data_IF_541834619689
#
_entry.id   IF_541834619689
#
_cell.length_a   1.000
_cell.length_b   1.000
_cell.length_c   1.000
_cell.angle_alpha   90.00
_cell.angle_beta   90.00
_cell.angle_gamma   90.00
#
_symmetry.space_group_name_H-M   'P 1'
#
loop_
_entity.id
_entity.type
_entity.pdbx_description
1 polymer ?
#
# COMPACT_ATOMS: atom_id res chain seq x y z
N UNK A 1 91.83 51.11 8.84
CA UNK A 1 90.70 50.92 9.83
C UNK A 1 91.01 49.20 9.56
N UNK A 2 91.51 48.58 10.63
CA UNK A 2 91.39 46.86 10.01
C UNK A 2 89.95 46.19 9.74
N UNK A 3 90.06 45.36 9.04
CA UNK A 3 88.97 44.29 9.00
C UNK A 3 88.05 43.59 9.59
N UNK A 4 88.76 43.66 11.06
CA UNK A 4 88.02 43.57 12.42
C UNK A 4 87.52 44.65 13.09
N UNK A 5 87.62 45.32 12.52
CA UNK A 5 86.77 46.38 13.36
C UNK A 5 85.78 46.63 12.43
N UNK A 6 85.98 46.30 11.05
CA UNK A 6 83.94 46.28 10.09
C UNK A 6 83.43 45.45 10.01
N UNK A 7 84.03 43.94 10.67
CA UNK A 7 83.65 42.79 10.61
C UNK A 7 82.72 42.97 12.25
N UNK A 8 83.68 43.59 13.13
CA UNK A 8 82.76 43.94 14.77
C UNK A 8 81.94 44.28 14.43
N UNK A 9 81.97 45.91 14.02
CA UNK A 9 81.29 46.77 13.32
C UNK A 9 79.56 46.08 12.89
N UNK A 10 79.30 45.30 11.57
CA UNK A 10 78.44 44.25 11.17
C UNK A 10 77.72 43.58 11.88
N UNK A 11 78.59 42.83 12.94
CA UNK A 11 78.64 41.78 13.80
C UNK A 11 76.97 42.64 14.66
N UNK A 12 77.79 43.61 15.52
CA UNK A 12 76.99 44.53 16.11
C UNK A 12 76.01 44.90 15.60
N UNK A 13 75.62 45.16 14.27
CA UNK A 13 74.77 46.26 13.63
C UNK A 13 73.58 44.69 13.18
N UNK A 14 74.08 43.78 12.74
CA UNK A 14 73.02 42.71 12.02
C UNK A 14 72.29 41.80 14.06
N UNK A 15 73.23 42.03 15.22
CA UNK A 15 72.62 41.58 15.58
C UNK A 15 71.94 42.62 17.00
N UNK A 16 72.21 44.20 16.73
CA UNK A 16 71.00 45.29 17.08
C UNK A 16 69.54 44.78 16.13
N UNK A 17 70.08 44.73 14.87
CA UNK A 17 68.60 44.62 14.18
C UNK A 17 67.92 43.00 14.40
N UNK A 18 68.09 42.15 14.67
CA UNK A 18 67.71 40.98 15.08
C UNK A 18 67.39 41.14 16.24
N UNK A 19 68.24 41.67 17.70
CA UNK A 19 67.10 42.15 18.87
C UNK A 19 66.19 42.77 18.65
N UNK A 20 65.95 44.14 17.52
CA UNK A 20 65.09 45.01 17.62
C UNK A 20 63.43 44.05 16.97
N UNK A 21 64.45 43.39 15.93
CA UNK A 21 62.48 43.03 15.41
C UNK A 21 62.69 41.87 16.44
N UNK A 22 63.12 41.14 17.42
CA UNK A 22 62.14 40.14 18.60
C UNK A 22 61.87 41.47 19.36
N UNK A 23 62.07 42.23 19.65
CA UNK A 23 61.44 43.00 20.89
C UNK A 23 60.53 43.94 19.92
N UNK A 24 60.65 44.13 18.73
CA UNK A 24 59.20 44.91 18.19
C UNK A 24 58.15 43.68 18.30
N UNK A 25 58.41 42.69 18.36
CA UNK A 25 57.78 41.41 17.87
C UNK A 25 56.76 41.05 19.24
N UNK A 26 58.07 41.37 20.38
CA UNK A 26 57.26 40.81 21.69
C UNK A 26 56.41 41.92 22.47
N UNK A 27 56.20 43.06 21.70
CA UNK A 27 55.95 43.92 22.44
C UNK A 27 54.46 44.52 21.68
N UNK A 28 54.34 44.09 20.79
CA UNK A 28 52.86 44.23 19.95
C UNK A 28 52.25 42.32 20.27
N UNK A 29 52.53 41.43 21.66
CA UNK A 29 51.88 40.41 22.11
C UNK A 29 51.12 41.32 23.18
N UNK A 30 49.73 41.11 22.95
CA UNK A 30 48.86 41.19 23.63
C UNK A 30 48.87 39.96 24.65
N UNK A 31 49.34 40.66 26.05
CA UNK A 31 49.25 39.88 27.37
C UNK A 31 48.17 39.14 27.77
N UNK A 32 46.94 39.35 26.72
CA UNK A 32 45.69 38.39 27.09
C UNK A 32 46.42 37.16 26.47
N UNK A 33 46.00 36.13 27.58
CA UNK A 33 45.27 34.84 27.43
C UNK A 33 45.08 34.49 25.91
N UNK A 34 45.36 33.77 24.90
CA UNK A 34 44.94 33.43 23.79
C UNK A 34 43.27 32.84 24.08
N UNK A 35 42.52 33.92 23.72
CA UNK A 35 41.08 33.81 23.67
C UNK A 35 40.97 32.15 22.98
N UNK A 36 40.22 30.94 23.11
CA UNK A 36 40.48 30.01 22.67
C UNK A 36 39.27 30.90 21.22
N UNK A 37 39.55 30.11 20.23
CA UNK A 37 38.67 30.95 19.13
C UNK A 37 37.14 30.71 19.48
N UNK A 38 36.32 31.43 19.94
CA UNK A 38 35.22 31.35 19.83
C UNK A 38 34.33 29.76 19.44
N UNK A 39 34.30 28.97 19.88
CA UNK A 39 33.60 27.76 19.53
C UNK A 39 32.50 28.38 18.73
N UNK A 40 32.02 28.07 17.21
CA UNK A 40 31.37 28.50 16.58
C UNK A 40 30.39 27.30 17.41
N UNK A 41 29.16 27.67 17.89
CA UNK A 41 28.61 27.37 18.44
C UNK A 41 26.89 27.32 18.00
N UNK A 42 27.23 27.59 16.52
CA UNK A 42 26.00 27.38 15.88
C UNK A 42 25.44 25.74 15.84
N UNK A 43 26.49 24.86 16.01
CA UNK A 43 25.64 23.61 15.73
C UNK A 43 25.25 23.49 17.45
N UNK A 44 25.26 24.03 18.59
CA UNK A 44 24.11 23.97 19.47
C UNK A 44 23.17 24.96 19.81
N UNK A 45 23.02 25.62 18.46
CA UNK A 45 21.78 26.56 18.29
C UNK A 45 20.92 25.02 18.48
N UNK A 46 19.98 24.99 19.08
CA UNK A 46 18.64 23.97 19.22
C UNK A 46 17.82 24.42 18.21
N UNK A 47 17.53 25.57 18.61
CA UNK A 47 16.58 26.28 17.57
C UNK A 47 16.57 26.63 15.95
N UNK A 48 17.76 26.12 16.01
CA UNK A 48 18.64 26.26 14.49
C UNK A 48 18.44 24.90 13.67
N UNK A 49 17.81 23.45 14.91
CA UNK A 49 18.00 21.96 14.46
C UNK A 49 16.72 21.41 14.65
N UNK A 50 15.39 22.54 15.03
CA UNK A 50 14.32 22.51 15.19
C UNK A 50 13.24 22.55 13.57
N UNK A 51 13.59 20.99 12.66
CA UNK A 51 12.93 21.25 11.49
C UNK A 51 11.26 21.89 11.63
N UNK A 52 10.91 22.36 10.88
CA UNK A 52 9.60 23.24 10.92
C UNK A 52 8.82 21.49 10.81
N UNK A 53 7.71 21.13 11.89
CA UNK A 53 7.22 19.72 11.55
C UNK A 53 5.79 20.25 11.57
N UNK A 54 4.53 19.50 10.99
CA UNK A 54 3.38 19.86 10.85
C UNK A 54 2.39 19.66 12.00
N UNK A 55 1.83 20.77 12.29
CA UNK A 55 0.64 20.45 13.77
C UNK A 55 -0.22 19.47 13.64
N UNK A 56 -0.23 18.85 14.68
CA UNK A 56 -0.84 18.02 15.04
C UNK A 56 -2.25 18.14 16.02
N UNK A 57 -2.98 18.39 15.53
CA UNK A 57 -4.80 18.92 16.63
C UNK A 57 -5.78 18.21 15.39
N UNK A 58 -6.91 18.76 15.57
CA UNK A 58 -8.46 18.42 14.84
C UNK A 58 -8.52 17.03 14.99
N UNK A 59 -10.14 16.74 14.78
CA UNK A 59 -10.56 15.96 14.96
C UNK A 59 -11.44 15.77 13.38
N UNK A 60 -11.33 14.23 13.01
CA UNK A 60 -11.77 13.47 11.86
C UNK A 60 -12.99 13.39 11.93
N UNK A 61 -14.15 14.03 11.17
CA UNK A 61 -15.24 14.51 10.54
C UNK A 61 -16.00 14.03 9.56
N UNK A 62 -17.06 14.33 8.89
CA UNK A 62 -17.45 13.40 8.06
C UNK A 62 -18.62 14.19 7.47
N UNK A 63 -18.74 14.95 6.59
CA UNK A 63 -20.42 15.89 6.07
C UNK A 63 -21.54 14.59 5.56
N UNK A 64 -21.24 13.45 4.80
CA UNK A 64 -22.03 12.58 4.06
C UNK A 64 -22.93 13.13 5.37
N UNK A 65 -24.88 12.73 4.89
CA UNK A 65 -25.26 12.07 5.85
C UNK A 65 -26.37 10.92 4.83
N UNK A 66 -25.58 10.01 3.61
CA UNK A 66 -26.18 9.02 2.54
C UNK A 66 -26.67 8.03 3.80
N UNK A 67 -27.48 7.19 3.64
CA UNK A 67 -27.71 5.91 4.30
C UNK A 67 -27.18 5.13 4.43
N UNK A 68 -26.82 4.01 5.34
CA UNK A 68 -25.46 3.09 5.79
C UNK A 68 -25.33 2.80 4.39
N UNK A 69 -24.02 2.19 4.63
CA UNK A 69 -22.84 1.76 2.94
C UNK A 69 -22.57 0.94 3.21
N UNK A 70 -22.03 -0.32 3.07
CA UNK A 70 -21.02 -1.18 2.94
C UNK A 70 -19.65 -0.95 2.07
N UNK A 71 -18.66 -0.70 3.10
CA UNK A 71 -17.63 -0.41 2.51
C UNK A 71 -16.31 -1.36 2.75
N UNK A 72 -15.78 -1.75 1.80
CA UNK A 72 -15.04 -2.98 1.89
C UNK A 72 -13.39 -2.55 1.80
N UNK A 73 -12.78 -2.66 3.03
CA UNK A 73 -11.47 -2.32 3.29
C UNK A 73 -10.20 -3.34 3.03
N UNK A 74 -9.45 -3.34 1.62
CA UNK A 74 -8.39 -4.61 1.90
C UNK A 74 -6.88 -3.66 2.19
N UNK A 75 -6.24 -4.52 3.61
CA UNK A 75 -5.44 -3.91 3.93
C UNK A 75 -4.38 -4.55 3.49
N UNK A 76 -4.70 -5.67 2.91
CA UNK A 76 -3.65 -6.83 3.13
C UNK A 76 -2.97 -7.69 4.34
N UNK A 77 -2.95 -9.09 4.21
CA UNK A 77 -2.12 -9.65 5.19
C UNK A 77 -0.98 -9.15 5.77
N UNK A 78 -0.98 -8.88 7.23
CA UNK A 78 0.12 -8.60 7.91
C UNK A 78 0.95 -9.52 8.04
N UNK A 79 2.35 -9.51 7.39
CA UNK A 79 3.36 -9.98 7.98
C UNK A 79 3.12 -10.60 9.06
N UNK A 80 2.56 -11.64 10.01
CA UNK A 80 2.22 -12.20 10.82
C UNK A 80 3.64 -11.73 11.67
N UNK A 81 3.42 -10.69 12.45
CA UNK A 81 5.17 -10.75 13.19
C UNK A 81 5.66 -12.12 14.20
N UNK A 82 6.56 -12.42 13.89
CA UNK A 82 6.70 -13.51 14.04
C UNK A 82 7.17 -14.66 14.76
N UNK A 83 5.84 -14.26 15.68
CA UNK A 83 5.28 -14.38 17.23
C UNK A 83 4.04 -14.49 17.25
N UNK A 84 3.52 -15.81 16.99
CA UNK A 84 2.04 -16.42 16.90
C UNK A 84 1.54 -15.89 18.54
N UNK A 85 0.82 -15.11 18.92
CA UNK A 85 -0.12 -14.81 19.65
C UNK A 85 -1.20 -15.60 19.28
N UNK A 86 -1.77 -16.42 19.41
CA UNK A 86 -3.35 -16.69 19.72
C UNK A 86 -3.72 -14.89 20.40
N UNK A 87 -5.43 -14.66 19.52
CA UNK A 87 -5.64 -14.10 20.82
C UNK A 87 -5.66 -13.82 21.97
N UNK A 88 -5.20 -13.56 23.32
CA UNK A 88 -5.42 -13.80 24.48
C UNK A 88 -6.81 -13.56 25.07
N UNK A 89 -7.61 -14.43 25.21
CA UNK A 89 -8.61 -14.53 26.02
C UNK A 89 -8.51 -13.23 27.14
N UNK A 90 -8.72 -12.12 26.88
CA UNK A 90 -8.97 -11.11 27.77
C UNK A 90 -10.45 -11.12 28.62
N UNK A 91 -10.32 -11.56 30.01
CA UNK A 91 -11.37 -11.96 30.95
C UNK A 91 -12.52 -10.91 31.13
N UNK A 92 -13.62 -10.49 29.97
CA UNK A 92 -14.20 -9.08 30.36
C UNK A 92 -15.64 -9.94 29.72
N UNK A 93 -16.36 -10.03 30.75
CA UNK A 93 -17.54 -10.07 29.92
C UNK A 93 -18.28 -11.59 30.56
N UNK A 94 -19.41 -11.81 30.99
CA UNK A 94 -19.97 -13.18 31.13
C UNK A 94 -20.95 -13.15 30.45
N UNK A 95 -20.77 -12.54 29.55
CA UNK A 95 -21.84 -13.16 28.01
C UNK A 95 -21.59 -13.94 27.01
N UNK A 96 -22.40 -14.80 27.14
CA UNK A 96 -22.38 -15.98 26.58
C UNK A 96 -22.69 -16.07 25.13
N UNK A 97 -22.38 -15.11 24.13
CA UNK A 97 -21.87 -15.39 22.92
C UNK A 97 -20.81 -14.14 22.78
N UNK A 98 -19.76 -14.57 21.67
CA UNK A 98 -18.59 -13.78 21.69
C UNK A 98 -19.11 -12.89 20.49
N UNK A 99 -19.46 -11.63 20.45
CA UNK A 99 -19.42 -10.71 19.69
C UNK A 99 -17.76 -11.06 19.37
N UNK A 100 -17.59 -11.86 18.09
CA UNK A 100 -16.67 -11.11 16.99
C UNK A 100 -16.42 -9.87 16.95
N UNK A 101 -16.05 -8.64 17.69
CA UNK A 101 -15.38 -7.85 17.15
C UNK A 101 -14.55 -7.82 17.28
N UNK A 102 -13.81 -8.11 15.86
CA UNK A 102 -12.30 -7.93 15.15
C UNK A 102 -11.74 -6.80 15.40
N UNK A 103 -11.00 -6.73 17.22
CA UNK A 103 -10.44 -5.38 17.40
C UNK A 103 -8.88 -5.77 16.52
N UNK A 104 -8.76 -5.17 15.64
CA UNK A 104 -7.64 -5.43 14.44
C UNK A 104 -6.70 -5.63 15.57
N UNK A 105 -5.73 -6.52 15.16
CA UNK A 105 -4.39 -6.87 15.96
C UNK A 105 -3.66 -5.75 16.12
N UNK A 106 -3.35 -5.45 17.65
CA UNK A 106 -2.54 -4.73 18.18
C UNK A 106 -1.52 -4.06 17.30
N UNK A 107 -0.64 -4.43 16.60
CA UNK A 107 0.19 -3.60 15.52
C UNK A 107 -0.05 -4.64 14.02
N UNK A 108 -1.69 -5.11 13.49
CA UNK A 108 -2.09 -5.48 12.32
C UNK A 108 -2.27 -4.18 11.40
N UNK A 109 -2.63 -4.81 10.34
CA UNK A 109 -2.29 -3.47 9.00
C UNK A 109 -4.12 -2.81 9.03
N UNK A 110 -5.16 -3.51 9.46
CA UNK A 110 -6.45 -2.99 9.76
C UNK A 110 -5.97 -1.70 11.14
N UNK A 111 -5.70 -1.53 11.72
CA UNK A 111 -4.80 -0.41 12.45
C UNK A 111 -4.36 0.59 11.60
N UNK A 112 -3.88 0.37 10.58
CA UNK A 112 -3.02 1.62 10.07
C UNK A 112 -4.43 2.18 8.90
N UNK A 113 -5.93 1.65 8.96
CA UNK A 113 -6.51 2.20 8.41
C UNK A 113 -7.85 2.45 9.93
N UNK A 114 -7.54 2.29 10.99
CA UNK A 114 -8.79 2.79 12.05
C UNK A 114 -9.10 3.80 12.12
N UNK A 115 -8.62 4.78 12.24
CA UNK A 115 -8.98 6.62 12.22
C UNK A 115 -10.33 6.37 11.23
N UNK A 116 -9.90 5.87 9.51
CA UNK A 116 -10.74 6.05 8.60
C UNK A 116 -12.47 4.96 8.89
N UNK A 117 -11.84 3.32 9.35
CA UNK A 117 -12.81 2.46 9.96
C UNK A 117 -13.78 3.30 10.61
N UNK A 118 -13.06 3.98 11.88
CA UNK A 118 -13.63 4.51 13.29
C UNK A 118 -14.73 5.93 12.48
N UNK A 119 -14.09 6.04 11.74
CA UNK A 119 -14.79 7.63 11.10
C UNK A 119 -16.38 6.87 10.14
N UNK A 120 -15.95 5.91 9.03
CA UNK A 120 -17.14 5.35 8.71
C UNK A 120 -18.21 4.99 9.58
N UNK A 121 -17.89 4.03 10.63
CA UNK A 121 -18.67 3.53 11.90
C UNK A 121 -19.31 4.57 12.41
N UNK A 122 -18.75 5.35 13.03
CA UNK A 122 -19.64 6.18 13.55
C UNK A 122 -20.38 7.27 13.32
N UNK A 123 -19.95 7.34 12.22
CA UNK A 123 -21.58 7.98 10.69
C UNK A 123 -22.76 6.89 10.16
N UNK A 124 -22.38 5.92 10.29
CA UNK A 124 -23.59 4.83 10.40
C UNK A 124 -23.74 3.59 9.43
N UNK A 125 -22.75 3.62 8.90
CA UNK A 125 -21.79 2.71 7.36
C UNK A 125 -21.09 1.43 8.05
N UNK A 126 -20.88 0.23 7.34
CA UNK A 126 -20.81 -1.32 7.80
C UNK A 126 -19.50 -0.91 7.19
N UNK A 127 -18.43 -1.39 7.82
CA UNK A 127 -17.28 -1.71 7.32
C UNK A 127 -16.41 -3.19 7.61
N UNK A 128 -16.36 -3.79 6.02
CA UNK A 128 -16.16 -4.85 5.90
C UNK A 128 -14.60 -5.11 5.62
N UNK A 129 -13.39 -5.61 6.43
CA UNK A 129 -12.56 -5.79 6.25
C UNK A 129 -12.02 -7.22 5.18
N UNK A 130 -11.17 -6.89 4.21
CA UNK A 130 -11.05 -8.27 3.30
C UNK A 130 -9.22 -8.48 3.23
N UNK A 131 -9.23 -9.14 3.93
CA UNK A 131 -7.48 -9.91 4.14
C UNK A 131 -7.27 -10.69 2.87
N UNK A 132 -7.61 -11.52 2.43
CA UNK A 132 -7.59 -12.14 1.59
C UNK A 132 -8.57 -13.32 1.63
N UNK A 133 -8.57 -14.54 -0.01
CA UNK A 133 -9.73 -15.46 -0.55
C UNK A 133 -9.61 -16.66 0.83
N UNK A 134 -8.56 -16.96 1.43
CA UNK A 134 -8.56 -18.32 2.45
C UNK A 134 -9.59 -17.56 3.70
N UNK A 135 -9.13 -16.96 4.19
CA UNK A 135 -10.24 -16.15 5.27
C UNK A 135 -11.74 -15.60 5.29
N UNK A 136 -11.72 -14.62 4.15
CA UNK A 136 -12.96 -14.46 4.10
C UNK A 136 -13.83 -14.88 2.77
N UNK A 137 -13.34 -15.56 2.13
CA UNK A 137 -14.24 -16.12 0.47
C UNK A 137 -13.79 -15.14 -0.71
N UNK A 138 -14.25 -15.63 -1.43
CA UNK A 138 -13.40 -15.14 -2.52
C UNK A 138 -13.88 -13.09 -2.98
N UNK A 139 -13.75 -12.10 -3.31
CA UNK A 139 -13.36 -10.99 -3.24
C UNK A 139 -14.93 -10.56 -3.94
N UNK A 140 -14.87 -11.17 -4.84
CA UNK A 140 -15.93 -10.72 -6.16
C UNK A 140 -17.60 -10.38 -5.27
N UNK A 141 -17.73 -11.63 -4.32
CA UNK A 141 -18.90 -12.03 -3.67
C UNK A 141 -18.99 -10.92 -2.41
N UNK A 142 -18.21 -10.55 -1.85
CA UNK A 142 -18.06 -9.25 -1.67
C UNK A 142 -18.25 -8.00 -1.72
N UNK A 143 -17.67 -7.76 -2.99
CA UNK A 143 -18.07 -6.28 -3.74
C UNK A 143 -19.45 -7.09 -4.50
N UNK A 144 -19.88 -7.19 -4.45
CA UNK A 144 -21.35 -7.68 -5.60
C UNK A 144 -22.99 -7.02 -4.17
N UNK A 145 -22.47 -6.90 -2.99
CA UNK A 145 -22.96 -6.75 -1.52
C UNK A 145 -22.52 -5.35 -1.59
N UNK A 146 -21.47 -4.51 -2.06
CA UNK A 146 -20.87 -3.59 -1.35
C UNK A 146 -21.18 -2.08 -1.97
N UNK A 147 -20.99 -0.73 -1.65
CA UNK A 147 -21.36 0.26 -1.80
C UNK A 147 -19.76 0.82 -2.07
N UNK A 148 -18.40 0.55 -1.82
CA UNK A 148 -17.48 1.36 -1.61
C UNK A 148 -16.07 0.40 -1.29
N UNK A 149 -15.00 0.54 -1.83
CA UNK A 149 -13.80 -0.67 -1.63
C UNK A 149 -12.35 0.85 -1.67
N UNK A 150 -12.07 0.14 -0.55
CA UNK A 150 -10.53 0.90 -0.45
C UNK A 150 -9.25 -0.17 -0.50
N UNK A 151 -8.33 -0.04 -0.88
CA UNK A 151 -7.26 -0.84 -0.46
C UNK A 151 -6.18 0.01 -0.51
N UNK A 152 -5.47 -0.35 0.51
CA UNK A 152 -3.95 0.54 1.13
C UNK A 152 -2.55 -0.01 0.41
N UNK A 153 -3.19 -1.80 -0.23
CA UNK A 153 -1.98 -2.87 -0.35
C UNK A 153 -2.25 -3.23 -1.67
N UNK A 154 -2.45 -2.90 -2.73
CA UNK A 154 -2.89 -3.24 -4.10
C UNK A 154 -2.00 -4.64 -4.66
N UNK A 155 -0.81 -4.65 -4.38
CA UNK A 155 0.47 -5.09 -4.32
C UNK A 155 -0.08 -6.96 -3.99
N UNK A 156 -1.01 -7.20 -3.13
CA UNK A 156 -1.16 -8.39 -2.01
C UNK A 156 -2.66 -9.02 -2.95
N UNK A 157 -3.09 -8.06 -3.66
CA UNK A 157 -4.23 -8.59 -4.88
C UNK A 157 -3.94 -9.81 -5.94
N UNK A 158 -4.30 -10.91 -5.61
CA UNK A 158 -4.28 -11.53 -7.13
C UNK A 158 -4.60 -11.26 -8.32
N UNK A 159 -4.71 -11.84 -9.34
CA UNK A 159 -5.18 -11.42 -10.25
C UNK A 159 -6.69 -11.67 -10.27
N UNK A 160 -6.92 -12.49 -9.81
CA UNK A 160 -8.97 -12.69 -9.90
C UNK A 160 -9.42 -11.48 -8.95
N UNK A 161 -8.65 -10.70 -7.53
CA UNK A 161 -9.49 -9.79 -6.84
C UNK A 161 -9.00 -8.85 -7.72
N UNK A 162 -8.17 -8.64 -8.64
CA UNK A 162 -7.54 -7.06 -9.07
C UNK A 162 -8.41 -7.31 -10.11
N UNK A 163 -9.13 -8.17 -10.76
CA UNK A 163 -10.09 -8.15 -11.93
C UNK A 163 -11.70 -7.64 -11.51
N UNK A 164 -12.25 -8.47 -10.21
CA UNK A 164 -12.99 -7.73 -9.95
C UNK A 164 -13.20 -6.48 -8.92
N UNK A 165 -12.26 -6.02 -8.42
CA UNK A 165 -11.76 -4.72 -8.09
C UNK A 165 -12.24 -3.56 -9.37
N UNK A 166 -11.41 -4.24 -10.42
CA UNK A 166 -11.25 -3.33 -12.17
C UNK A 166 -13.12 -2.93 -12.46
N UNK A 167 -13.16 -4.70 -12.08
CA UNK A 167 -14.98 -4.74 -12.40
C UNK A 167 -15.81 -3.50 -11.69
N UNK A 168 -15.50 -3.87 -10.85
CA UNK A 168 -16.66 -2.80 -9.44
C UNK A 168 -16.44 -0.98 -10.06
N UNK A 169 -15.10 -0.91 -9.86
CA UNK A 169 -15.07 0.67 -10.63
C UNK A 169 -15.71 0.94 -11.74
N UNK A 170 -15.38 0.16 -12.84
CA UNK A 170 -16.03 0.11 -14.19
C UNK A 170 -17.70 0.41 -14.13
N UNK A 171 -18.30 -0.43 -13.31
CA UNK A 171 -19.69 -0.25 -12.84
C UNK A 171 -19.90 1.02 -11.64
N UNK A 172 -18.69 1.93 -11.97
CA UNK A 172 -19.22 3.10 -11.03
C UNK A 172 -19.13 3.22 -9.19
N UNK A 173 -18.33 2.07 -9.10
CA UNK A 173 -18.02 1.51 -7.41
C UNK A 173 -17.02 2.53 -7.24
N UNK A 174 -17.59 2.72 -6.08
CA UNK A 174 -16.33 4.22 -5.39
C UNK A 174 -15.44 3.40 -5.34
N UNK A 175 -14.22 3.90 -5.32
CA UNK A 175 -12.91 2.95 -4.94
C UNK A 175 -11.59 3.63 -4.86
N UNK A 176 -11.01 3.53 -3.83
CA UNK A 176 -9.96 4.15 -3.37
C UNK A 176 -8.54 3.20 -3.35
N UNK A 177 -7.70 3.75 -4.05
CA UNK A 177 -6.28 2.65 -4.68
C UNK A 177 -5.11 3.84 -4.03
N UNK A 178 -4.95 3.26 -2.35
CA UNK A 178 -3.79 3.84 -2.17
C UNK A 178 -2.57 3.01 -2.35
N UNK A 179 -1.10 3.51 -3.26
CA UNK A 179 -0.29 3.14 -3.56
C UNK A 179 1.12 3.58 -2.75
N UNK A 180 1.55 2.64 -1.98
CA UNK A 180 2.68 3.18 -1.28
C UNK A 180 3.98 2.87 -2.66
N UNK A 181 5.37 3.86 -2.38
CA UNK A 181 6.63 3.51 -2.81
C UNK A 181 6.98 1.91 -2.84
N UNK A 182 6.94 1.73 -3.99
CA UNK A 182 7.44 0.04 -4.22
C UNK A 182 6.21 -0.80 -4.84
N UNK A 183 4.71 -0.58 -4.87
CA UNK A 183 3.66 -1.07 -5.61
C UNK A 183 3.33 -0.52 -6.73
N UNK A 184 4.38 0.40 -7.30
CA UNK A 184 4.04 0.86 -8.75
C UNK A 184 3.36 0.10 -9.88
N UNK A 185 4.02 -1.18 -10.03
CA UNK A 185 3.41 -2.27 -11.03
C UNK A 185 2.23 -2.88 -10.69
N UNK A 186 2.13 -3.47 -9.50
CA UNK A 186 0.64 -4.21 -9.59
C UNK A 186 -0.44 -2.71 -9.15
N UNK A 187 -0.22 -1.78 -8.42
CA UNK A 187 -1.76 -0.63 -8.62
C UNK A 187 -1.28 -0.01 -10.48
N UNK A 188 -0.05 -0.27 -11.01
CA UNK A 188 -0.61 0.50 -12.49
C UNK A 188 -1.36 -0.76 -13.15
N UNK A 189 -1.32 -1.98 -13.21
CA UNK A 189 -1.83 -2.53 -13.81
C UNK A 189 -3.09 -2.96 -13.54
N UNK A 190 -3.42 -2.73 -11.78
CA UNK A 190 -4.94 -2.17 -11.74
C UNK A 190 -5.41 -1.30 -11.83
N UNK A 191 -4.82 -0.12 -12.38
CA UNK A 191 -5.62 1.05 -12.40
C UNK A 191 -5.77 1.52 -14.11
N UNK A 192 -4.89 0.89 -14.38
CA UNK A 192 -4.18 1.49 -15.51
C UNK A 192 -5.45 1.24 -16.87
N UNK A 193 -6.54 0.39 -16.88
CA UNK A 193 -8.03 0.09 -17.51
C UNK A 193 -8.77 1.20 -17.40
N UNK A 194 -8.60 1.91 -15.86
CA UNK A 194 -9.17 2.93 -15.56
C UNK A 194 -8.95 4.50 -15.65
N UNK A 195 -7.16 4.31 -16.22
CA UNK A 195 -7.23 5.61 -17.03
C UNK A 195 -6.24 6.29 -15.81
N UNK A 196 -6.20 5.68 -14.61
CA UNK A 196 -4.73 5.82 -13.50
C UNK A 196 -3.38 5.20 -14.12
N UNK A 197 -2.20 5.83 -13.40
CA UNK A 197 -1.11 5.01 -13.56
C UNK A 197 -0.46 5.21 -12.28
N UNK A 198 0.92 4.71 -11.63
CA UNK A 198 1.78 4.70 -10.85
C UNK A 198 3.30 4.72 -10.67
N UNK A 199 3.91 5.46 -10.93
CA UNK A 199 5.01 6.04 -11.80
C UNK A 199 6.34 5.24 -10.44
N UNK A 200 7.09 4.60 -10.86
CA UNK A 200 8.62 3.96 -10.03
C UNK A 200 9.15 4.87 -9.03
N UNK A 201 9.53 4.50 -7.83
CA UNK A 201 10.45 5.39 -6.72
C UNK A 201 9.62 6.05 -5.76
N UNK A 202 10.19 7.13 -5.88
CA UNK A 202 9.31 7.90 -4.34
C UNK A 202 9.74 9.48 -4.43
N UNK A 203 8.76 10.14 -4.27
CA UNK A 203 9.28 11.90 -3.57
C UNK A 203 9.59 11.94 -2.60
N UNK A 204 10.62 13.15 -2.37
CA UNK A 204 11.35 13.65 -1.57
C UNK A 204 11.34 14.99 -1.88
N UNK A 205 11.42 16.09 -0.43
CA UNK A 205 11.35 17.38 -0.56
C UNK A 205 12.36 17.53 0.83
N UNK A 206 13.72 18.44 0.41
CA UNK A 206 14.48 19.22 1.37
C UNK A 206 14.74 19.84 2.01
N UNK A 207 13.23 20.97 1.22
CA UNK A 207 12.47 22.23 2.06
C UNK A 207 11.19 22.16 2.36
N UNK A 208 10.19 21.89 1.92
CA UNK A 208 9.12 21.46 2.03
C UNK A 208 8.11 20.17 2.91
N UNK A 209 8.69 19.58 4.17
CA UNK A 209 8.42 18.67 4.35
C UNK A 209 8.51 18.72 5.63
N UNK A 210 7.52 17.45 6.64
CA UNK A 210 7.27 17.15 8.06
C UNK A 210 8.57 16.62 8.76
N UNK A 211 9.17 17.74 8.73
CA UNK A 211 11.00 17.06 9.32
C UNK A 211 11.30 15.91 9.24
N UNK A 212 11.67 15.53 7.68
CA UNK A 212 12.07 14.38 7.16
C UNK A 212 11.48 14.49 5.86
N UNK A 213 12.92 14.54 5.27
CA UNK A 213 12.29 14.63 3.46
C UNK A 213 11.81 13.55 2.84
N UNK A 214 11.76 12.71 3.14
CA UNK A 214 11.09 11.65 2.54
C UNK A 214 9.25 11.71 3.07
N UNK A 215 9.09 12.68 4.02
CA UNK A 215 7.43 13.20 3.98
C UNK A 215 6.94 14.72 3.59
N UNK A 216 7.28 14.85 2.56
CA UNK A 216 6.86 15.94 1.16
C UNK A 216 5.68 16.26 2.11
N UNK A 217 5.35 17.45 2.19
CA UNK A 217 4.07 18.04 2.00
C UNK A 217 3.43 18.15 0.77
N UNK A 218 2.32 18.09 0.63
CA UNK A 218 1.16 18.23 -0.36
C UNK A 218 0.38 19.31 -0.44
N UNK A 219 -0.15 19.63 -1.52
CA UNK A 219 -1.26 20.86 -1.19
C UNK A 219 -2.38 20.53 -2.61
N UNK A 220 -3.65 20.71 -1.96
CA UNK A 220 -4.77 20.88 -3.65
C UNK A 220 -4.24 21.50 -5.01
N UNK A 221 -4.18 21.34 -5.59
CA UNK A 221 -3.70 21.33 -7.43
C UNK A 221 -5.19 21.88 -7.97
N UNK A 222 -6.23 21.44 -7.02
CA UNK A 222 -7.60 22.31 -7.46
C UNK A 222 -8.56 21.53 -6.37
N UNK A 223 -10.07 22.12 -6.97
CA UNK A 223 -11.66 21.72 -5.89
C UNK A 223 -11.55 20.67 -6.36
N UNK A 224 -11.83 19.66 -5.76
CA UNK A 224 -12.03 17.75 -6.20
C UNK A 224 -12.67 17.56 -4.78
N UNK A 225 -14.23 16.61 -4.44
CA UNK A 225 -14.02 16.10 -3.26
C UNK A 225 -12.87 15.69 -2.60
N UNK A 226 -11.62 15.13 -2.38
CA UNK A 226 -11.00 14.82 -1.63
C UNK A 226 -10.27 15.98 -1.21
N UNK A 227 -10.38 17.22 -1.24
CA UNK A 227 -9.61 18.24 -1.17
C UNK A 227 -10.33 19.51 -0.79
N UNK A 228 -11.62 19.49 0.17
CA UNK A 228 -12.30 20.47 0.60
C UNK A 228 -12.21 20.54 2.17
N UNK A 229 -11.60 22.15 2.04
CA UNK A 229 -11.11 22.60 3.61
C UNK A 229 -9.69 21.93 4.08
N UNK A 230 -9.31 21.17 2.79
CA UNK A 230 -7.41 20.46 2.80
C UNK A 230 -6.70 21.83 2.48
N UNK A 231 -5.69 22.89 3.42
CA UNK A 231 -5.21 23.44 2.96
C UNK A 231 -3.75 22.78 2.32
N UNK A 232 -3.30 22.30 3.61
CA UNK A 232 -2.16 20.90 3.39
C UNK A 232 -1.85 19.78 4.08
N UNK A 233 -1.87 18.44 3.50
CA UNK A 233 -1.66 17.26 3.58
C UNK A 233 0.18 16.87 3.80
N UNK A 234 0.24 15.97 4.70
CA UNK A 234 1.29 15.29 4.48
C UNK A 234 1.19 13.93 4.61
N UNK A 235 2.21 13.09 3.54
CA UNK A 235 2.41 11.54 3.06
C UNK A 235 3.56 11.53 3.82
N UNK A 236 3.93 9.97 4.17
CA UNK A 236 5.27 9.66 4.64
C UNK A 236 6.06 8.44 3.55
N UNK A 237 5.46 8.75 2.41
CA UNK A 237 6.38 8.36 1.30
C UNK A 237 5.54 8.25 0.08
N UNK A 238 6.10 8.99 -1.01
CA UNK A 238 4.87 9.42 -2.01
C UNK A 238 5.57 8.51 -3.35
N UNK A 239 4.74 7.61 -3.80
CA UNK A 239 4.96 6.98 -5.48
C UNK A 239 3.79 8.36 -6.13
N UNK A 240 4.65 8.86 -7.49
CA UNK A 240 3.98 9.44 -8.16
C UNK A 240 2.71 8.48 -8.48
N UNK A 241 1.71 9.47 -8.65
CA UNK A 241 0.56 8.95 -9.32
C UNK A 241 0.58 9.77 -10.94
N UNK A 242 -0.71 9.64 -11.31
CA UNK A 242 -0.87 10.03 -12.55
C UNK A 242 -1.95 9.89 -13.02
N UNK A 243 -2.60 10.16 -13.97
CA UNK A 243 -4.15 10.36 -14.66
C UNK A 243 -3.41 10.66 -16.07
N UNK A 244 -4.39 9.63 -17.04
CA UNK A 244 -4.01 9.81 -18.48
C UNK A 244 -4.94 11.01 -19.71
N UNK A 245 -4.32 11.44 -19.73
CA UNK A 245 -4.49 12.99 -20.20
C UNK A 245 -6.18 13.27 -20.75
N UNK A 246 -6.64 14.18 -19.89
CA UNK A 246 -8.04 14.41 -20.28
C UNK A 246 -9.10 13.23 -19.66
N UNK A 247 -8.71 12.21 -19.25
CA UNK A 247 -9.61 11.10 -17.96
C UNK A 247 -9.26 11.28 -16.63
N UNK A 248 -8.74 12.48 -15.91
CA UNK A 248 -9.01 12.82 -14.74
C UNK A 248 -8.29 13.91 -14.35
N UNK A 249 -8.26 14.58 -12.59
CA UNK A 249 -7.47 15.49 -12.20
C UNK A 249 -6.90 15.40 -11.45
N UNK A 250 -5.71 16.52 -11.53
CA UNK A 250 -5.10 16.44 -9.85
C UNK A 250 -5.45 16.78 -8.63
N UNK A 251 -5.38 16.07 -8.05
CA UNK A 251 -6.50 16.66 -7.09
C UNK A 251 -5.16 16.96 -5.70
N UNK A 252 -4.05 16.00 -5.09
CA UNK A 252 -3.05 16.75 -4.73
C UNK A 252 -1.61 16.88 -5.40
N UNK A 253 -0.76 17.48 -5.30
CA UNK A 253 0.40 17.27 -5.51
C UNK A 253 1.50 18.15 -4.65
N UNK A 254 3.07 17.77 -4.88
CA UNK A 254 4.42 18.49 -4.17
C UNK A 254 4.83 19.55 -4.44
N UNK A 255 5.52 20.84 -3.84
CA UNK A 255 6.07 21.64 -4.43
C UNK A 255 7.06 21.06 -5.64
N UNK A 256 7.05 22.59 -6.54
CA UNK A 256 7.48 22.51 -7.54
C UNK A 256 9.34 22.19 -7.57
N UNK A 257 10.01 22.14 -6.12
CA UNK A 257 11.41 21.76 -6.15
C UNK A 257 11.42 20.26 -5.02
N UNK A 258 9.97 19.71 -4.81
CA UNK A 258 10.39 18.64 -4.64
C UNK A 258 11.19 17.70 -6.06
N UNK A 259 11.48 16.37 -5.35
CA UNK A 259 12.39 15.46 -6.34
C UNK A 259 12.06 13.97 -6.59
N UNK A 260 11.70 13.61 -7.81
CA UNK A 260 11.65 11.92 -7.92
C UNK A 260 13.27 11.32 -7.35
N UNK A 261 12.79 10.24 -6.89
CA UNK A 261 14.35 9.47 -6.62
C UNK A 261 14.80 8.74 -7.49
N UNK A 262 13.91 8.28 -8.60
CA UNK A 262 14.64 7.82 -10.25
C UNK A 262 15.45 8.51 -10.74
N UNK A 263 14.56 9.88 -11.13
CA UNK A 263 15.88 11.08 -12.16
C UNK A 263 16.11 12.04 -11.58
N UNK A 264 16.27 12.55 -9.82
CA UNK A 264 16.30 12.96 -9.30
C UNK A 264 15.94 14.51 -9.83
N UNK A 265 15.34 14.61 -10.94
CA UNK A 265 14.47 16.08 -11.49
C UNK A 265 13.65 16.69 -10.32
N UNK A 266 13.48 18.06 -10.57
CA UNK A 266 12.71 19.24 -9.38
C UNK A 266 11.69 19.29 -9.91
N UNK A 267 10.51 19.02 -9.80
CA UNK A 267 9.08 19.04 -10.58
C UNK A 267 7.94 19.10 -9.38
N UNK A 268 6.88 19.29 -9.30
CA UNK A 268 5.65 19.14 -8.77
C UNK A 268 5.37 17.63 -9.17
N UNK A 269 5.21 16.92 -8.47
CA UNK A 269 4.39 15.73 -8.30
C UNK A 269 3.45 15.10 -7.93
N UNK A 270 2.35 14.88 -8.66
CA UNK A 270 1.13 14.11 -8.60
C UNK A 270 1.13 13.64 -7.12
N UNK A 271 0.22 13.76 -6.05
CA UNK A 271 0.33 12.59 -5.04
C UNK A 271 -0.83 12.17 -5.02
N UNK A 272 -2.48 12.74 -5.10
CA UNK A 272 -3.44 12.29 -5.22
C UNK A 272 -4.05 12.71 -6.44
N UNK A 273 -4.62 11.93 -7.35
CA UNK A 273 -5.67 12.14 -8.88
C UNK A 273 -7.12 11.34 -8.45
N UNK A 274 -7.78 12.06 -9.01
CA UNK A 274 -9.13 11.69 -9.03
C UNK A 274 -9.57 11.26 -10.49
N UNK A 275 -10.22 10.17 -11.33
CA UNK A 275 -10.99 9.56 -12.27
C UNK A 275 -12.09 9.23 -12.02
N UNK A 276 -13.31 9.57 -12.61
CA UNK A 276 -14.67 9.92 -12.17
C UNK A 276 -14.83 9.43 -10.75
N UNK A 277 -15.25 8.06 -10.59
CA UNK A 277 -15.50 7.45 -9.63
C UNK A 277 -14.11 6.75 -8.67
N UNK A 278 -12.94 6.71 -9.13
CA UNK A 278 -11.44 6.18 -9.08
C UNK A 278 -10.76 7.42 -8.22
N UNK A 279 -10.81 7.35 -7.42
CA UNK A 279 -9.20 7.96 -6.10
C UNK A 279 -8.38 7.15 -6.32
N UNK A 280 -7.05 7.91 -6.53
CA UNK A 280 -5.35 7.28 -6.14
C UNK A 280 -4.86 7.95 -5.71
N UNK A 281 -4.47 7.61 -4.65
CA UNK A 281 -3.29 8.38 -3.22
C UNK A 281 -2.09 7.51 -3.31
N UNK A 282 -1.44 8.52 -3.88
CA UNK A 282 0.06 7.68 -3.58
C UNK A 282 1.11 7.59 -2.36
N UNK A 283 0.00 7.52 -1.43
CA UNK A 283 0.47 7.37 0.45
C UNK A 283 -0.66 6.65 0.80
N UNK A 284 -0.47 5.20 2.03
CA UNK A 284 -1.39 4.45 2.71
C UNK A 284 -1.70 5.08 4.26
N UNK A 285 -0.57 5.64 4.39
CA UNK A 285 0.31 6.29 5.37
C UNK A 285 -0.34 7.41 6.13
N UNK A 286 -0.67 7.73 5.33
CA UNK A 286 -1.62 9.23 5.92
C UNK A 286 -3.00 8.91 7.06
N UNK A 287 -3.41 7.41 6.65
CA UNK A 287 -4.58 6.86 6.82
C UNK A 287 -4.21 6.52 8.83
N UNK A 288 -2.91 6.05 8.61
CA UNK A 288 -2.74 5.18 10.02
C UNK A 288 -2.44 6.03 11.09
N UNK A 289 -2.92 6.04 12.49
CA UNK A 289 -3.17 6.74 13.89
C UNK A 289 -2.51 7.64 14.26
N UNK A 290 -0.75 7.61 13.67
CA UNK A 290 -0.09 8.09 14.34
C UNK A 290 0.30 9.30 13.47
N UNK A 291 -0.52 9.40 12.10
CA UNK A 291 -0.18 10.45 10.75
C UNK A 291 -1.30 10.87 10.31
N UNK A 292 -2.78 10.45 10.94
CA UNK A 292 -3.79 10.88 10.66
C UNK A 292 -4.51 12.05 11.22
N UNK A 293 -3.80 12.78 11.90
CA UNK A 293 -3.91 14.01 12.74
C UNK A 293 -2.54 15.23 12.22
N UNK A 294 -2.21 15.05 11.39
CA UNK A 294 -0.80 16.04 11.29
C UNK A 294 -1.14 16.68 9.86
N UNK A 295 -0.97 17.89 9.87
CA UNK A 295 -1.62 18.92 9.31
C UNK A 295 -3.05 18.70 8.89
N UNK A 296 -3.91 18.73 7.64
CA UNK A 296 -4.92 18.56 7.31
C UNK A 296 -5.11 16.62 7.05
N UNK A 297 -4.85 15.98 7.25
CA UNK A 297 -4.82 14.34 7.19
C UNK A 297 -6.09 14.36 7.25
N UNK A 298 -6.51 14.68 8.92
CA UNK A 298 -7.93 14.47 9.36
C UNK A 298 -9.07 14.96 8.83
N UNK A 299 -8.95 16.08 7.87
CA UNK A 299 -9.81 16.34 6.84
C UNK A 299 -9.89 15.74 5.82
N UNK A 300 -8.45 15.35 5.07
CA UNK A 300 -8.25 14.47 3.90
C UNK A 300 -8.99 13.63 4.25
N UNK A 301 -8.76 12.43 5.64
CA UNK A 301 -9.39 10.95 5.48
C UNK A 301 -10.83 11.29 5.70
N UNK A 302 -11.79 12.56 6.53
CA UNK A 302 -13.19 12.81 6.27
C UNK A 302 -13.92 13.06 5.04
N UNK A 303 -12.95 13.77 3.64
CA UNK A 303 -13.36 13.65 2.43
C UNK A 303 -13.16 12.60 1.86
N UNK A 304 -12.21 11.63 1.97
CA UNK A 304 -11.95 10.30 2.19
C UNK A 304 -13.46 9.76 2.16
N UNK A 305 -13.51 9.61 3.70
CA UNK A 305 -14.77 9.03 4.07
C UNK A 305 -16.18 9.47 3.10
N UNK A 306 -16.56 10.69 2.98
CA UNK A 306 -17.42 10.91 2.38
C UNK A 306 -17.24 10.48 0.46
N UNK A 307 -15.83 10.82 0.32
CA UNK A 307 -16.19 10.23 -1.69
C UNK A 307 -16.67 8.94 -0.99
N UNK A 308 -16.05 8.04 -0.52
CA UNK A 308 -16.30 6.37 -0.30
C UNK A 308 -18.09 6.12 -0.45
N UNK A 309 -18.86 6.96 0.27
CA UNK A 309 -19.99 6.57 0.88
C UNK A 309 -20.90 7.25 0.14
N UNK A 310 -20.43 8.11 -0.82
CA UNK A 310 -21.18 9.29 -1.68
C UNK A 310 -21.47 8.69 -3.05
N UNK A 311 -22.44 8.25 -3.90
CA UNK A 311 -22.05 7.56 -5.54
C UNK A 311 -23.47 6.75 -5.47
N UNK A 312 -23.40 6.11 -7.01
CA UNK A 312 -24.75 5.79 -7.52
C UNK A 312 -23.68 3.91 -6.77
N UNK A 313 -24.77 3.37 -6.09
CA UNK A 313 -24.59 1.82 -6.00
C UNK A 313 -23.68 1.10 -7.27
N UNK A 314 -22.89 0.51 -7.38
CA UNK A 314 -22.96 0.03 -8.64
C UNK A 314 -23.23 -1.17 -8.79
N UNK A 315 -23.65 -1.89 -10.14
CA UNK A 315 -24.52 -2.93 -10.71
C UNK A 315 -23.78 -3.92 -11.05
N UNK A 316 -23.36 -4.72 -10.07
CA UNK A 316 -22.02 -5.86 -10.32
C UNK A 316 -22.94 -7.15 -10.08
N UNK A 317 -22.29 -8.12 -11.21
CA UNK A 317 -22.83 -9.56 -11.36
C UNK A 317 -22.04 -10.28 -9.83
N UNK A 318 -23.00 -11.17 -9.26
CA UNK A 318 -22.08 -11.49 -8.33
C UNK A 318 -21.28 -12.61 -8.43
N UNK A 319 -21.14 -13.26 -10.35
CA UNK A 319 -20.30 -14.15 -10.32
C UNK A 319 -18.72 -13.74 -10.30
N UNK A 320 -17.90 -14.77 -11.01
CA UNK A 320 -16.16 -14.44 -10.56
C UNK A 320 -16.17 -13.77 -12.34
N UNK A 321 -15.46 -12.40 -12.33
CA UNK A 321 -14.87 -11.57 -13.02
C UNK A 321 -14.90 -12.21 -14.82
N UNK A 322 -15.63 -12.28 -15.45
CA UNK A 322 -15.69 -12.84 -16.99
C UNK A 322 -16.43 -14.34 -16.90
N UNK A 323 -17.35 -14.31 -15.81
CA UNK A 323 -17.78 -15.90 -15.62
C UNK A 323 -18.91 -15.45 -16.80
N UNK A 324 -19.32 -16.55 -17.20
CA UNK A 324 -20.44 -16.44 -18.16
C UNK A 324 -22.23 -16.39 -17.20
N UNK A 325 -23.11 -16.86 -17.05
CA UNK A 325 -24.48 -17.07 -16.71
C UNK A 325 -24.42 -18.57 -16.64
N UNK A 326 -24.63 -19.55 -15.82
CA UNK A 326 -24.78 -21.08 -15.93
C UNK A 326 -26.35 -20.73 -16.45
N UNK A 327 -26.46 -21.53 -17.54
CA UNK A 327 -27.57 -22.14 -18.04
C UNK A 327 -28.27 -22.50 -17.19
N UNK A 328 -29.65 -22.20 -17.24
CA UNK A 328 -30.23 -22.69 -15.73
C UNK A 328 -30.85 -24.23 -15.67
N UNK A 329 -30.07 -24.76 -14.56
CA UNK A 329 -30.22 -26.08 -14.13
C UNK A 329 -28.51 -26.77 -14.37
N UNK A 330 -27.62 -26.53 -14.54
CA UNK A 330 -26.44 -26.60 -14.58
C UNK A 330 -25.50 -26.79 -12.89
N UNK A 331 -25.10 -27.96 -12.54
CA UNK A 331 -24.31 -27.75 -11.31
C UNK A 331 -23.02 -27.41 -11.64
N UNK A 332 -22.66 -26.63 -10.08
CA UNK A 332 -21.09 -25.90 -10.41
C UNK A 332 -20.22 -26.80 -10.85
N UNK A 333 -19.31 -26.55 -12.01
CA UNK A 333 -17.89 -27.35 -12.44
C UNK A 333 -16.48 -26.75 -11.54
N UNK A 334 -16.11 -27.67 -10.61
CA UNK A 334 -15.05 -27.43 -9.95
C UNK A 334 -13.78 -27.04 -10.65
N UNK A 335 -13.18 -26.31 -10.22
CA UNK A 335 -12.05 -25.70 -11.00
C UNK A 335 -10.82 -27.00 -11.36
N UNK A 336 -10.75 -27.11 -12.86
CA UNK A 336 -9.90 -28.26 -13.44
C UNK A 336 -10.68 -29.28 -14.41
N UNK A 337 -11.57 -29.40 -14.38
CA UNK A 337 -11.71 -30.29 -15.51
C UNK A 337 -11.90 -30.11 -17.16
N UNK A 338 -11.24 -31.02 -17.66
CA UNK A 338 -10.97 -30.74 -18.79
C UNK A 338 -12.18 -31.17 -19.76
N UNK A 339 -12.36 -30.09 -20.89
CA UNK A 339 -13.81 -30.08 -21.61
C UNK A 339 -14.16 -31.62 -21.99
N UNK A 340 -15.27 -32.03 -21.39
CA UNK A 340 -16.01 -33.36 -22.03
C UNK A 340 -16.54 -33.13 -23.64
N UNK A 341 -16.14 -33.54 -24.42
CA UNK A 341 -16.66 -33.70 -26.07
C UNK A 341 -18.04 -33.94 -26.23
N UNK A 342 -18.65 -33.03 -27.25
CA UNK A 342 -20.07 -32.65 -27.16
C UNK A 342 -20.83 -33.48 -28.18
N UNK A 343 -21.85 -33.92 -27.65
CA UNK A 343 -22.99 -34.58 -27.87
C UNK A 343 -23.47 -35.82 -28.21
N UNK A 344 -24.66 -36.27 -27.20
CA UNK A 344 -25.25 -37.03 -27.42
C UNK A 344 -27.23 -36.66 -27.38
N UNK A 345 -27.58 -36.26 -28.34
CA UNK A 345 -28.87 -35.59 -28.26
C UNK A 345 -29.74 -36.44 -27.27
N UNK A 346 -30.61 -36.01 -26.75
CA UNK A 346 -31.43 -36.49 -25.73
C UNK A 346 -32.72 -37.35 -26.37
N UNK A 347 -33.07 -38.82 -26.16
CA UNK A 347 -34.40 -39.41 -26.53
C UNK A 347 -35.43 -38.98 -26.29
N UNK A 348 -36.35 -38.55 -26.75
CA UNK A 348 -38.02 -38.67 -26.17
C UNK A 348 -38.57 -39.37 -25.51
N UNK A 349 -39.36 -39.28 -24.50
CA UNK A 349 -39.98 -40.87 -24.21
C UNK A 349 -41.48 -40.94 -23.97
N UNK A 350 -41.78 -42.35 -24.30
CA UNK A 350 -42.74 -42.52 -24.15
C UNK A 350 -42.35 -44.04 -25.79
N UNK A 351 -42.89 -45.06 -25.10
CA UNK A 351 -43.74 -45.91 -25.21
C UNK A 351 -43.77 -47.01 -24.14
N UNK A 352 -44.92 -47.63 -23.65
CA UNK A 352 -45.12 -48.78 -22.69
C UNK A 352 -44.77 -49.97 -23.35
N UNK A 353 -44.45 -51.37 -22.40
CA UNK A 353 -44.00 -52.32 -22.57
C UNK A 353 -44.94 -53.40 -23.29
N UNK A 354 -44.95 -54.27 -24.19
CA UNK A 354 -45.37 -55.39 -24.68
C UNK A 354 -43.91 -56.32 -24.63
N UNK A 355 -44.70 -58.16 -24.83
CA UNK A 355 -44.31 -58.88 -24.22
C UNK A 355 -42.72 -59.96 -24.58
N UNK A 356 -42.44 -61.02 -23.24
CA UNK A 356 -41.43 -61.68 -23.88
C UNK A 356 -40.86 -62.78 -25.34
N UNK A 357 -40.45 -62.91 -26.23
CA UNK A 357 -40.42 -63.86 -27.20
C UNK A 357 -39.39 -65.03 -26.55
N UNK A 358 -39.91 -66.29 -26.33
CA UNK A 358 -38.31 -67.18 -26.13
C UNK A 358 -37.62 -67.62 -27.66
N UNK A 359 -36.69 -68.02 -27.65
CA UNK A 359 -36.11 -68.84 -28.60
C UNK A 359 -34.81 -68.82 -28.44
N UNK A 360 -33.76 -69.53 -27.76
CA UNK A 360 -33.34 -70.29 -28.90
C UNK A 360 -32.13 -69.83 -29.70
N UNK A 361 -30.98 -70.15 -29.94
CA UNK A 361 -30.14 -71.27 -29.89
C UNK A 361 -28.22 -71.12 -30.05
N UNK A 362 -27.48 -72.02 -29.01
CA UNK A 362 -26.39 -72.64 -29.54
C UNK A 362 -25.32 -71.89 -30.74
N UNK A 363 -24.39 -71.58 -29.80
CA UNK A 363 -23.07 -71.67 -30.86
C UNK A 363 -21.52 -71.18 -29.86
N UNK A 364 -21.06 -72.46 -29.65
CA UNK A 364 -19.27 -73.26 -29.49
C UNK A 364 -18.47 -72.01 -29.61
N UNK A 365 -17.20 -71.85 -29.05
CA UNK A 365 -16.54 -72.65 -28.41
C UNK A 365 -15.20 -71.83 -28.58
N UNK A 366 -14.14 -72.90 -28.09
CA UNK A 366 -12.33 -72.96 -28.24
C UNK A 366 -12.17 -71.45 -27.17
N UNK A 367 -10.95 -71.91 -25.93
CA UNK A 367 -10.16 -72.87 -25.95
C UNK A 367 -8.73 -72.13 -26.74
N UNK A 368 -7.44 -72.00 -25.63
CA UNK A 368 -6.40 -71.55 -25.73
C UNK A 368 -6.09 -70.36 -25.01
N UNK A 369 -5.39 -70.87 -23.90
CA UNK A 369 -4.23 -71.36 -23.34
C UNK A 369 -2.84 -70.25 -23.56
N UNK A 370 -1.88 -70.18 -22.41
CA UNK A 370 -0.50 -70.09 -21.91
C UNK A 370 -0.42 -68.31 -22.61
N UNK A 371 0.63 -68.01 -21.41
CA UNK A 371 1.45 -68.21 -20.34
C UNK A 371 2.28 -66.81 -18.94
N UNK A 372 2.59 -67.07 -18.62
CA UNK A 372 4.45 -66.45 -18.10
C UNK A 372 4.01 -65.41 -17.38
N UNK A 373 4.15 -65.24 -16.11
CA UNK A 373 5.20 -64.94 -15.02
C UNK A 373 5.63 -63.35 -15.04
N UNK A 374 5.69 -62.38 -13.95
CA UNK A 374 6.53 -61.46 -13.52
C UNK A 374 6.43 -61.05 -12.41
N UNK A 375 6.76 -61.15 -11.22
CA UNK A 375 6.56 -60.85 -9.97
C UNK A 375 7.59 -59.78 -9.97
N UNK A 376 7.42 -58.64 -9.12
CA UNK A 376 8.85 -58.23 -8.60
C UNK A 376 8.08 -57.30 -7.43
N UNK A 377 8.24 -56.76 -5.70
CA UNK A 377 7.87 -55.93 -4.87
C UNK A 377 8.86 -55.07 -5.47
N UNK A 378 8.42 -53.81 -4.16
CA UNK A 378 9.27 -52.88 -4.44
C UNK A 378 8.86 -51.43 -3.48
N UNK A 379 8.13 -51.76 -2.25
CA UNK A 379 7.81 -50.48 -0.93
C UNK A 379 9.00 -49.88 -0.53
N UNK A 380 9.10 -48.51 -1.00
CA UNK A 380 10.50 -48.11 -0.46
C UNK A 380 10.36 -46.62 0.49
N UNK A 381 10.65 -46.43 1.78
CA UNK A 381 10.08 -45.64 2.63
C UNK A 381 11.16 -44.52 1.84
N UNK A 382 11.35 -42.66 2.15
CA UNK A 382 11.85 -42.18 1.92
C UNK A 382 11.85 -40.89 3.20
N UNK A 383 12.54 -40.94 4.31
CA UNK A 383 12.45 -39.80 4.84
C UNK A 383 13.93 -39.10 4.96
N UNK A 384 13.49 -37.67 4.23
CA UNK A 384 14.52 -36.56 4.06
C UNK A 384 14.87 -35.79 5.26
N UNK A 385 16.33 -36.28 5.72
CA UNK A 385 17.08 -35.78 6.33
C UNK A 385 17.45 -34.30 6.19
N UNK A 386 17.20 -33.50 7.42
CA UNK A 386 17.37 -31.82 7.87
C UNK A 386 19.12 -31.68 8.44
N UNK A 387 19.88 -31.07 7.35
CA UNK A 387 21.09 -30.08 8.05
C UNK A 387 21.00 -28.74 6.90
N UNK A 388 21.72 -27.85 8.39
CA UNK A 388 21.44 -26.82 8.27
C UNK A 388 23.49 -26.36 8.33
N UNK A 389 24.00 -25.83 7.37
CA UNK A 389 25.30 -24.90 7.90
C UNK A 389 25.80 -23.88 7.17
#
# INVERSE_FOLDING_TARGET
MSTLTRVAGTFVLVFAVTLGLVAVGGAVLDDGTPANADVESDHWELDAVTADAAESDGEITMDSAEPTNTVVLHVGAGAAAGGGGEPLPLPIGEESEPVDASVGTIGGPERDVGPLAATLVANGHDVVFYQDEFADGPLFELLADADAFLTTNPAALGPAEADAVAEFAEADGRTVIAADPGSAGPATELVGSLGGYVSPGYVYDMTDNDANYLSPFVTPAGETPLTDGVDRAVFRGIAPVGVAAGQGEVALETGDDAQLSTTRADDAYAAAVTVGELALVGDSAFLAPENAYRADNDVLIGNVADFLVTGENPDIDPLPPGGQPLPPGGEPLPPGGEPLPPGEEPTPPGEEPAPPEDGDDEGDGDEGDDDEDGDDDGNGDNDGDNTNA
#
